data_IF_593184788851
#
_entry.id   IF_593184788851
#
_cell.length_a   1.000
_cell.length_b   1.000
_cell.length_c   1.000
_cell.angle_alpha   90.00
_cell.angle_beta   90.00
_cell.angle_gamma   90.00
#
_symmetry.space_group_name_H-M   'P 1'
#
loop_
_entity.id
_entity.type
_entity.pdbx_description
1 polymer ?
#
# COMPACT_ATOMS: atom_id res chain seq x y z
N UNK A 1 66.22 8.13 -8.09
CA UNK A 1 64.77 8.65 -8.37
C UNK A 1 64.65 7.38 -9.00
N UNK A 2 65.16 6.09 -9.91
CA UNK A 2 64.80 4.86 -10.22
C UNK A 2 64.36 3.81 -10.08
N UNK A 3 64.10 3.47 -8.74
CA UNK A 3 63.44 2.44 -8.09
C UNK A 3 61.82 2.21 -7.55
N UNK A 4 61.54 4.10 -8.05
CA UNK A 4 59.80 4.05 -7.65
C UNK A 4 58.98 3.67 -8.64
N UNK A 5 59.99 3.09 -10.13
CA UNK A 5 58.56 3.35 -11.02
C UNK A 5 58.48 2.05 -11.58
N UNK A 6 59.29 0.84 -10.87
CA UNK A 6 59.32 -0.41 -11.21
C UNK A 6 58.11 -0.98 -9.99
N UNK A 7 58.34 -0.62 -9.29
CA UNK A 7 56.86 -0.97 -8.69
C UNK A 7 55.25 -0.87 -8.59
N UNK A 8 55.18 -0.02 -9.39
CA UNK A 8 54.09 0.63 -9.81
C UNK A 8 53.71 -0.92 -10.93
N UNK A 9 53.90 -1.11 -11.84
CA UNK A 9 53.70 -1.51 -13.32
C UNK A 9 52.91 -2.73 -12.38
N UNK A 10 53.32 -3.44 -11.62
CA UNK A 10 52.57 -5.13 -11.61
C UNK A 10 51.60 -4.59 -10.40
N UNK A 11 51.50 -3.66 -9.99
CA UNK A 11 50.51 -3.02 -8.86
C UNK A 11 48.87 -2.93 -10.17
N UNK A 12 49.09 -2.17 -11.47
CA UNK A 12 48.06 -1.27 -12.13
C UNK A 12 48.02 -2.88 -12.62
N UNK A 13 49.06 -4.26 -13.12
CA UNK A 13 48.45 -5.29 -13.81
C UNK A 13 47.47 -6.30 -12.84
N UNK A 14 47.76 -6.67 -11.46
CA UNK A 14 46.78 -6.73 -10.43
C UNK A 14 45.49 -5.97 -10.78
N UNK A 15 45.47 -4.38 -10.51
CA UNK A 15 44.17 -4.12 -11.16
C UNK A 15 43.22 -4.51 -12.17
N UNK A 16 43.55 -4.79 -13.35
CA UNK A 16 43.39 -4.79 -14.66
C UNK A 16 42.75 -6.45 -14.61
N UNK A 17 43.38 -7.35 -14.16
CA UNK A 17 43.10 -9.08 -13.88
C UNK A 17 41.71 -9.05 -12.80
N UNK A 18 41.31 -7.76 -11.94
CA UNK A 18 40.47 -8.18 -11.05
C UNK A 18 38.55 -7.25 -12.04
N UNK A 19 38.85 -6.57 -12.80
CA UNK A 19 37.58 -5.94 -13.20
C UNK A 19 36.96 -7.09 -14.37
N UNK A 20 37.77 -8.06 -14.82
CA UNK A 20 37.53 -9.46 -16.05
C UNK A 20 36.96 -10.70 -15.28
N UNK A 21 36.23 -10.49 -13.98
CA UNK A 21 35.34 -11.57 -13.66
C UNK A 21 34.04 -10.80 -14.35
N UNK A 22 33.75 -11.56 -15.45
CA UNK A 22 32.20 -11.28 -16.07
C UNK A 22 31.53 -11.93 -15.44
N UNK A 23 31.11 -11.32 -14.36
CA UNK A 23 29.52 -11.42 -13.57
C UNK A 23 28.59 -12.47 -14.35
N UNK A 24 28.33 -13.79 -14.19
CA UNK A 24 27.36 -14.44 -14.58
C UNK A 24 25.98 -13.52 -14.74
N UNK A 25 25.57 -13.60 -15.79
CA UNK A 25 24.33 -12.52 -16.09
C UNK A 25 23.46 -14.06 -15.91
N UNK A 26 23.35 -14.75 -14.97
CA UNK A 26 22.13 -15.31 -14.53
C UNK A 26 21.97 -14.78 -13.31
N UNK A 27 21.22 -13.60 -13.46
CA UNK A 27 20.16 -13.17 -11.97
C UNK A 27 18.98 -14.01 -12.67
N UNK A 28 18.79 -15.31 -11.85
CA UNK A 28 17.78 -15.67 -12.17
C UNK A 28 16.68 -14.93 -11.16
N UNK A 29 15.46 -14.65 -12.26
CA UNK A 29 14.22 -14.04 -11.73
C UNK A 29 14.18 -14.89 -10.44
N UNK A 30 14.64 -14.21 -9.28
CA UNK A 30 13.56 -15.06 -8.08
C UNK A 30 11.86 -15.26 -8.05
N UNK A 31 11.17 -15.73 -8.83
CA UNK A 31 9.86 -15.77 -8.82
C UNK A 31 9.88 -15.43 -7.36
N UNK A 32 9.87 -14.34 -6.41
CA UNK A 32 9.40 -14.25 -4.80
C UNK A 32 7.98 -14.00 -5.30
N UNK A 33 7.34 -15.69 -4.76
CA UNK A 33 6.28 -15.96 -4.87
C UNK A 33 5.76 -14.73 -3.32
N UNK A 34 5.14 -14.05 -3.97
CA UNK A 34 4.57 -12.58 -3.11
C UNK A 34 3.39 -13.94 -1.62
N UNK A 35 4.61 -13.33 -0.80
CA UNK A 35 3.72 -14.38 0.49
C UNK A 35 2.43 -13.43 0.61
N UNK A 36 1.38 -14.11 0.82
CA UNK A 36 -0.02 -13.46 1.62
C UNK A 36 0.23 -13.02 2.91
N UNK A 37 -0.48 -11.46 3.05
CA UNK A 37 0.01 -11.03 4.49
C UNK A 37 -0.03 -11.88 5.32
N UNK A 38 0.67 -12.18 6.55
CA UNK A 38 0.21 -13.11 7.79
C UNK A 38 -0.86 -12.48 8.45
N UNK A 39 -2.10 -13.33 8.61
CA UNK A 39 -2.99 -13.57 9.43
C UNK A 39 -2.72 -12.89 10.91
N UNK A 40 -1.71 -13.29 11.45
CA UNK A 40 -1.20 -12.39 12.80
C UNK A 40 -0.90 -10.71 12.72
N UNK A 41 -0.84 -10.37 11.38
CA UNK A 41 -0.81 -8.84 11.15
C UNK A 41 -2.25 -8.50 11.13
N UNK A 42 -2.84 -9.38 10.07
CA UNK A 42 -4.54 -8.25 9.93
C UNK A 42 -5.06 -8.99 11.19
N UNK A 43 -4.55 -9.54 12.13
CA UNK A 43 -5.64 -9.36 13.45
C UNK A 43 -4.96 -8.38 14.00
N UNK A 44 -3.73 -8.50 14.14
CA UNK A 44 -2.89 -7.40 14.90
C UNK A 44 -3.94 -5.80 14.78
N UNK A 45 -3.59 -5.92 13.28
CA UNK A 45 -4.45 -4.04 12.72
C UNK A 45 -5.93 -4.62 12.69
N UNK A 46 -6.76 -5.26 12.48
CA UNK A 46 -8.05 -5.09 12.74
C UNK A 46 -8.44 -5.11 14.68
N UNK A 47 -7.52 -5.44 15.68
CA UNK A 47 -7.55 -5.15 17.24
C UNK A 47 -7.44 -3.88 17.46
N UNK A 48 -6.68 -3.16 17.10
CA UNK A 48 -6.44 -2.04 17.24
C UNK A 48 -7.29 -0.91 15.79
N UNK A 49 -7.89 -1.41 15.01
CA UNK A 49 -8.69 -0.78 14.53
C UNK A 49 -10.03 -0.74 15.45
N UNK A 50 -10.42 -1.60 16.05
CA UNK A 50 -11.31 -1.82 16.59
C UNK A 50 -11.87 -0.92 17.96
N UNK A 51 -10.41 -1.23 18.35
CA UNK A 51 -10.30 -0.21 19.67
C UNK A 51 -10.64 1.60 19.26
N UNK A 52 -9.81 1.82 18.51
CA UNK A 52 -10.12 2.98 18.10
C UNK A 52 -11.74 3.46 17.18
N UNK A 53 -11.94 2.72 16.76
CA UNK A 53 -13.50 2.10 16.39
C UNK A 53 -14.51 2.52 17.24
N UNK A 54 -14.35 1.63 18.67
CA UNK A 54 -15.42 1.83 20.32
C UNK A 54 -14.80 3.01 20.78
N UNK A 55 -13.81 3.41 20.85
CA UNK A 55 -13.62 4.83 21.60
C UNK A 55 -14.34 5.97 20.47
N UNK A 56 -14.28 5.92 19.22
CA UNK A 56 -14.83 6.96 18.63
C UNK A 56 -16.30 6.97 18.80
N UNK A 57 -16.87 6.10 18.55
CA UNK A 57 -18.24 5.72 18.49
C UNK A 57 -18.78 6.13 20.22
N UNK A 58 -17.68 5.89 20.95
CA UNK A 58 -18.37 6.15 22.79
C UNK A 58 -18.33 7.33 22.94
N UNK A 59 -17.77 8.13 21.75
CA UNK A 59 -17.35 9.71 22.44
C UNK A 59 -16.19 9.84 22.97
N UNK A 60 -15.44 9.45 23.73
CA UNK A 60 -14.40 8.92 24.26
C UNK A 60 -13.52 10.33 23.68
N UNK A 61 -12.37 10.96 24.49
CA UNK A 61 -11.78 11.79 23.96
C UNK A 61 -10.10 10.86 23.49
N UNK A 62 -10.02 11.58 21.80
CA UNK A 62 -8.83 10.98 21.39
C UNK A 62 -7.72 11.95 22.08
N UNK A 63 -6.81 11.07 22.31
CA UNK A 63 -5.37 11.14 22.90
C UNK A 63 -4.62 11.59 21.28
N UNK A 64 -3.29 12.25 21.59
CA UNK A 64 -2.58 12.84 20.73
C UNK A 64 -1.87 11.20 20.19
N UNK A 65 -1.89 10.16 20.98
CA UNK A 65 -1.15 8.62 20.82
C UNK A 65 -1.94 7.83 19.52
N UNK A 66 -3.61 8.13 20.22
CA UNK A 66 -4.71 7.67 19.68
C UNK A 66 -4.70 8.40 18.04
N UNK A 67 -4.64 9.13 17.66
CA UNK A 67 -4.35 10.10 16.59
C UNK A 67 -3.06 9.45 15.78
N UNK A 68 -1.60 9.21 16.34
CA UNK A 68 -0.73 8.97 15.67
C UNK A 68 -0.78 7.42 15.08
N UNK A 69 -1.56 6.84 16.74
CA UNK A 69 -2.28 5.32 16.10
C UNK A 69 -2.80 5.13 15.04
N UNK A 70 -3.63 6.01 14.83
CA UNK A 70 -4.97 5.90 13.82
C UNK A 70 -4.05 6.02 12.47
N UNK A 71 -2.84 6.76 12.25
CA UNK A 71 -2.12 7.44 11.07
C UNK A 71 -0.95 6.13 10.98
N UNK A 72 -1.00 5.73 11.83
CA UNK A 72 0.32 4.49 11.35
C UNK A 72 -0.04 2.98 11.00
N UNK A 73 -1.76 3.05 11.87
CA UNK A 73 -2.75 1.93 11.28
C UNK A 73 -2.49 1.84 9.53
N UNK A 74 -3.27 3.14 9.29
CA UNK A 74 -3.21 3.41 7.61
C UNK A 74 -2.29 3.30 6.93
N UNK A 75 -1.20 3.83 7.28
CA UNK A 75 0.34 3.64 6.56
C UNK A 75 0.29 1.82 6.65
N UNK A 76 0.74 1.01 7.61
CA UNK A 76 0.78 -0.15 7.79
C UNK A 76 -0.49 -0.89 7.03
N UNK A 77 -1.82 -0.18 6.69
CA UNK A 77 -2.65 -0.97 6.01
C UNK A 77 -2.12 -0.83 4.59
N UNK A 78 -1.32 0.35 4.07
CA UNK A 78 -1.09 1.04 2.33
C UNK A 78 -0.11 0.10 2.24
N UNK A 79 0.93 -0.03 3.40
CA UNK A 79 1.91 -0.99 2.76
C UNK A 79 2.05 -2.44 2.36
N UNK A 80 0.66 -2.57 3.45
CA UNK A 80 0.42 -4.45 3.29
C UNK A 80 -0.49 -4.44 1.70
N UNK A 81 -1.51 -3.18 0.95
CA UNK A 81 -1.69 -3.27 0.36
C UNK A 81 -0.76 -2.92 -1.37
N UNK A 82 -0.04 -2.55 -0.83
CA UNK A 82 0.77 -2.57 -1.74
C UNK A 82 1.47 -3.78 -1.95
N UNK A 83 1.52 -4.51 -1.32
CA UNK A 83 2.18 -5.86 -1.16
C UNK A 83 1.48 -7.24 -2.32
N UNK A 84 0.07 -7.10 -1.56
CA UNK A 84 -0.70 -8.34 -1.85
C UNK A 84 -2.12 -7.27 -1.40
N UNK A 85 -3.12 -7.09 -2.20
CA UNK A 85 -4.43 -6.64 -2.05
C UNK A 85 -5.23 -7.96 -1.57
N UNK A 86 -5.59 -7.72 -0.32
CA UNK A 86 -6.69 -8.55 0.41
C UNK A 86 -8.24 -8.18 0.17
N UNK A 87 -9.47 -8.97 -0.48
CA UNK A 87 -10.74 -8.46 0.17
C UNK A 87 -10.78 -8.27 1.62
N UNK A 88 -9.91 -8.96 2.84
CA UNK A 88 -10.20 -8.30 4.11
C UNK A 88 -9.44 -7.29 4.55
N UNK A 89 -9.02 -6.37 3.71
CA UNK A 89 -8.77 -4.97 4.10
C UNK A 89 -9.64 -3.89 4.06
N UNK A 90 -10.84 -4.19 3.07
CA UNK A 90 -12.14 -3.78 2.97
C UNK A 90 -12.55 -2.86 4.00
N UNK A 91 -12.89 -4.06 5.04
CA UNK A 91 -13.76 -3.74 5.90
C UNK A 91 -12.78 -2.55 7.02
N UNK A 92 -11.58 -2.74 7.07
CA UNK A 92 -10.54 -1.98 7.94
C UNK A 92 -10.44 -0.24 7.42
N UNK A 93 -10.38 -0.13 5.79
CA UNK A 93 -10.60 1.11 5.04
C UNK A 93 -11.98 1.39 5.93
N UNK A 94 -12.76 0.70 5.60
CA UNK A 94 -14.13 1.35 5.87
C UNK A 94 -14.15 2.10 7.38
N UNK A 95 -13.81 1.32 8.19
CA UNK A 95 -13.40 1.84 9.55
C UNK A 95 -12.71 3.30 9.67
N UNK A 96 -11.79 2.82 9.10
CA UNK A 96 -10.57 4.08 9.08
C UNK A 96 -11.06 5.22 8.36
N UNK A 97 -12.02 4.97 7.52
CA UNK A 97 -12.55 6.09 6.91
C UNK A 97 -13.69 6.54 7.34
N UNK A 98 -14.32 5.94 8.16
CA UNK A 98 -15.44 6.66 9.55
C UNK A 98 -14.60 6.81 10.54
N UNK A 99 -13.63 6.79 11.07
CA UNK A 99 -13.19 7.12 12.22
C UNK A 99 -12.59 8.70 11.83
N UNK A 100 -11.85 8.80 10.80
CA UNK A 100 -12.06 10.32 10.14
C UNK A 100 -12.59 10.95 9.75
N UNK A 101 -13.83 10.51 9.18
CA UNK A 101 -15.14 11.20 9.16
C UNK A 101 -15.90 11.99 10.46
N UNK A 102 -16.36 11.17 11.00
CA UNK A 102 -16.55 11.61 12.12
C UNK A 102 -15.60 12.38 13.30
N UNK A 103 -14.32 12.80 12.96
CA UNK A 103 -13.48 13.58 13.55
C UNK A 103 -13.30 14.86 12.66
N UNK A 104 -13.88 14.92 11.73
CA UNK A 104 -14.40 15.90 10.92
C UNK A 104 -12.84 15.99 9.94
N UNK A 105 -12.27 15.44 10.02
CA UNK A 105 -10.90 14.87 9.08
C UNK A 105 -11.90 14.32 7.56
N UNK A 106 -12.13 15.26 6.99
CA UNK A 106 -12.71 14.81 5.77
C UNK A 106 -12.01 14.39 4.60
N UNK A 107 -11.06 14.54 3.96
CA UNK A 107 -9.80 14.95 3.00
C UNK A 107 -9.48 13.51 3.91
N UNK A 108 -8.87 12.61 4.62
CA UNK A 108 -8.47 11.64 4.66
C UNK A 108 -9.20 10.56 4.70
N UNK A 109 -10.88 10.76 5.31
CA UNK A 109 -11.88 9.65 4.70
C UNK A 109 -12.16 9.42 4.12
N UNK A 110 -12.03 10.33 2.90
CA UNK A 110 -12.00 10.82 1.32
C UNK A 110 -11.45 9.63 0.96
N UNK A 111 -10.12 9.61 0.91
CA UNK A 111 -8.47 8.78 0.88
C UNK A 111 -9.53 7.32 0.92
N UNK A 112 -9.94 7.06 2.22
CA UNK A 112 -9.97 5.74 2.44
C UNK A 112 -11.48 5.45 1.79
N UNK A 113 -12.04 5.91 1.60
CA UNK A 113 -13.21 5.36 0.57
C UNK A 113 -12.84 5.31 -1.09
N UNK A 114 -11.71 6.36 -0.97
CA UNK A 114 -11.78 6.28 -3.05
C UNK A 114 -11.04 4.53 -2.68
N UNK A 115 -9.86 4.05 -2.23
CA UNK A 115 -9.39 3.37 -1.91
C UNK A 115 -10.00 1.65 -1.84
N UNK A 116 -11.43 2.09 -1.15
CA UNK A 116 -12.35 0.67 -1.23
C UNK A 116 -12.85 0.96 -2.68
N UNK A 117 -12.75 2.03 -3.43
CA UNK A 117 -13.74 1.59 -4.58
C UNK A 117 -12.55 1.54 -5.51
N UNK A 118 -11.51 1.70 -5.19
CA UNK A 118 -10.48 1.33 -6.53
C UNK A 118 -9.85 -0.46 -6.54
N UNK A 119 -9.86 -0.49 -5.03
CA UNK A 119 -9.56 -2.08 -5.00
C UNK A 119 -10.36 -3.32 -4.75
N UNK A 120 -11.66 -2.82 -4.10
CA UNK A 120 -12.57 -3.42 -3.63
C UNK A 120 -13.91 -2.88 -4.05
N UNK A 121 -13.98 -2.74 -4.89
CA UNK A 121 -15.32 -2.52 -5.35
C UNK A 121 -16.71 -3.84 -5.50
N UNK A 122 -15.85 -4.90 -5.95
CA UNK A 122 -16.66 -6.56 -5.53
C UNK A 122 -16.80 -6.75 -4.50
N UNK A 123 -16.79 -5.82 -3.12
CA UNK A 123 -17.02 -6.63 -1.82
C UNK A 123 -18.09 -5.94 -1.32
N UNK A 124 -18.98 -5.90 -0.43
CA UNK A 124 -19.50 -5.63 -0.22
C UNK A 124 -19.32 -3.84 0.53
N UNK A 125 -18.22 -3.41 0.80
CA UNK A 125 -18.15 -2.27 1.00
C UNK A 125 -17.48 -1.77 -0.06
N UNK A 126 -17.87 -2.08 -1.37
CA UNK A 126 -17.39 -0.93 -2.16
C UNK A 126 -19.33 0.24 -2.45
N UNK A 127 -20.31 -0.62 -2.42
CA UNK A 127 -21.36 0.31 -2.44
C UNK A 127 -21.49 1.25 -1.37
N UNK A 128 -21.09 1.17 -0.21
CA UNK A 128 -21.33 1.48 0.43
C UNK A 128 -19.69 2.59 0.95
N UNK A 129 -18.76 2.43 0.27
CA UNK A 129 -17.98 3.94 -0.02
C UNK A 129 -18.76 4.73 -0.82
N UNK A 130 -19.01 4.12 -2.07
CA UNK A 130 -19.84 4.90 -3.05
C UNK A 130 -21.21 6.07 -2.65
N UNK A 131 -21.85 5.42 -1.90
CA UNK A 131 -22.90 6.02 -1.37
C UNK A 131 -22.47 7.27 -0.24
N UNK A 132 -21.41 7.08 0.37
CA UNK A 132 -20.38 7.82 1.27
C UNK A 132 -19.81 9.14 0.35
N UNK A 133 -19.10 8.98 -0.53
CA UNK A 133 -18.48 9.66 -1.30
C UNK A 133 -19.29 10.78 -2.02
N UNK A 134 -20.71 9.93 -2.27
CA UNK A 134 -22.03 11.12 -3.01
C UNK A 134 -22.49 11.99 -1.98
N UNK A 135 -22.89 10.97 -1.26
CA UNK A 135 -23.09 12.19 0.27
C UNK A 135 -22.16 12.92 0.69
N UNK A 136 -21.13 13.04 0.83
CA UNK A 136 -19.69 14.51 1.09
C UNK A 136 -19.32 14.72 -0.22
N UNK A 137 -20.44 15.32 -1.31
CA UNK A 137 -20.52 15.77 -2.56
C UNK A 137 -18.86 15.67 -3.54
N UNK A 138 -18.72 14.16 -3.42
CA UNK A 138 -17.39 13.52 -4.37
C UNK A 138 -17.66 13.08 -5.66
N UNK A 139 -17.19 13.64 -6.29
CA UNK A 139 -17.40 13.29 -7.79
C UNK A 139 -16.42 12.08 -8.03
N UNK A 140 -17.44 10.83 -8.09
CA UNK A 140 -16.38 9.22 -8.17
C UNK A 140 -16.25 8.86 -10.01
N UNK A 141 -15.18 8.87 -10.47
CA UNK A 141 -14.47 8.90 -11.41
C UNK A 141 -14.17 7.33 -11.34
N UNK A 142 -15.40 6.44 -11.68
CA UNK A 142 -15.47 5.06 -12.07
C UNK A 142 -14.17 4.36 -13.07
N UNK A 143 -13.60 4.14 -12.94
CA UNK A 143 -12.42 3.33 -14.27
C UNK A 143 -13.70 3.14 -15.20
N UNK A 144 -13.51 3.80 -16.45
CA UNK A 144 -14.65 3.58 -17.64
C UNK A 144 -13.85 1.89 -17.87
N UNK A 145 -15.49 0.98 -17.69
CA UNK A 145 -15.41 -0.33 -18.23
C UNK A 145 -15.12 -0.19 -20.07
N UNK A 146 -14.30 -0.46 -20.48
CA UNK A 146 -13.99 -0.38 -22.21
C UNK A 146 -15.40 -1.33 -22.32
N UNK A 147 -16.37 -0.87 -22.62
CA UNK A 147 -17.37 -1.54 -23.48
C UNK A 147 -17.14 -2.24 -25.05
N UNK A 148 -16.32 -3.45 -24.74
CA UNK A 148 -15.75 -4.50 -25.77
C UNK A 148 -16.81 -3.68 -27.37
N UNK A 149 -16.78 -2.59 -28.05
CA UNK A 149 -16.89 -1.95 -29.20
C UNK A 149 -16.64 -3.23 -30.26
N UNK A 150 -17.02 -4.55 -30.17
CA UNK A 150 -17.39 -5.56 -31.00
C UNK A 150 -18.28 -5.05 -31.96
N UNK A 151 -18.27 -4.06 -32.92
CA UNK A 151 -19.05 -3.87 -33.53
C UNK A 151 -19.28 -5.28 -34.58
N UNK A 152 -20.44 -5.63 -34.82
CA UNK A 152 -21.10 -6.51 -35.45
C UNK A 152 -20.86 -6.19 -36.88
N UNK A 153 -20.11 -6.50 -37.76
CA UNK A 153 -20.03 -6.18 -39.05
C UNK A 153 -20.60 -7.71 -39.68
N UNK A 154 -21.64 -7.58 -40.44
CA UNK A 154 -22.38 -8.77 -41.53
C UNK A 154 -21.90 -7.81 -42.91
#
# INVERSE_FOLDING_TARGET
MKKALSVLIPLMFVIALIINQALPADAAKKNVKKKGVSPEVISEITSKVNALTQKTYERELYTPEDSKSLITLKLQLDEQMDNLPEAAFAPLYFKIGNIYRLRGEEKDAIVCYQTILENFSDTAYGPKAKDILTQMGVEIKLPVEEEDIFGDEI
#
